data_IF_346469652166
#
_entry.id   IF_346469652166
#
_cell.length_a   1.000
_cell.length_b   1.000
_cell.length_c   1.000
_cell.angle_alpha   90.00
_cell.angle_beta   90.00
_cell.angle_gamma   90.00
#
_symmetry.space_group_name_H-M   'P 1'
#
loop_
_entity.id
_entity.type
_entity.pdbx_description
1 polymer ?
#
# COMPACT_ATOMS: atom_id res chain seq x y z
N UNK A 1 -13.66 4.91 -8.97
CA UNK A 1 -12.66 4.79 -10.12
C UNK A 1 -11.59 4.09 -9.75
N UNK A 2 -10.61 3.23 -10.40
CA UNK A 2 -9.75 3.01 -10.53
C UNK A 2 -8.51 3.52 -10.81
N UNK A 3 -7.32 3.93 -10.34
CA UNK A 3 -6.23 4.31 -10.94
C UNK A 3 -4.96 3.19 -11.50
N UNK A 4 -4.69 2.99 -12.12
CA UNK A 4 -3.70 2.03 -11.87
C UNK A 4 -2.07 2.69 -12.99
N UNK A 5 -1.31 2.17 -12.28
CA UNK A 5 0.06 2.45 -13.04
C UNK A 5 0.36 1.83 -13.61
N UNK A 6 0.35 1.43 -15.20
CA UNK A 6 1.21 0.52 -16.06
C UNK A 6 2.50 -0.31 -16.13
N UNK A 7 3.06 0.56 -15.33
CA UNK A 7 4.76 0.45 -15.04
C UNK A 7 4.66 -0.55 -13.93
N UNK A 8 3.76 -1.21 -12.93
CA UNK A 8 3.70 -1.49 -12.37
C UNK A 8 2.94 -2.96 -12.40
N UNK A 9 3.70 -4.29 -12.70
CA UNK A 9 3.70 -5.44 -13.26
C UNK A 9 3.26 -6.45 -11.82
N UNK A 10 1.91 -6.41 -11.61
CA UNK A 10 1.12 -7.18 -10.44
C UNK A 10 0.65 -8.34 -10.95
N UNK A 11 1.61 -9.70 -10.42
CA UNK A 11 0.88 -11.13 -10.91
C UNK A 11 0.40 -11.76 -9.65
N UNK A 12 -0.64 -12.52 -9.77
CA UNK A 12 -1.62 -13.66 -8.74
C UNK A 12 -1.85 -14.66 -9.83
N UNK A 13 -1.85 -15.52 -8.61
CA UNK A 13 -1.94 -16.79 -9.11
C UNK A 13 -3.46 -17.34 -8.42
N UNK A 14 -4.11 -16.06 -8.19
CA UNK A 14 -5.68 -16.47 -7.83
C UNK A 14 -6.26 -15.03 -7.95
N UNK A 15 -6.69 -14.50 -7.09
CA UNK A 15 -7.37 -12.98 -7.18
C UNK A 15 -6.25 -12.29 -7.68
N UNK A 16 -6.58 -10.78 -8.63
CA UNK A 16 -5.97 -10.36 -9.26
C UNK A 16 -6.08 -9.18 -8.44
N UNK A 17 -5.15 -8.38 -7.95
CA UNK A 17 -4.84 -7.17 -6.68
C UNK A 17 -6.20 -6.50 -7.10
N UNK A 18 -6.49 -5.75 -8.06
CA UNK A 18 -7.55 -5.25 -8.55
C UNK A 18 -9.19 -5.31 -8.00
N UNK A 19 -9.25 -6.80 -7.91
CA UNK A 19 -9.90 -7.60 -7.27
C UNK A 19 -10.33 -7.73 -6.26
N UNK A 20 -8.98 -7.89 -5.71
CA UNK A 20 -8.91 -7.65 -3.88
C UNK A 20 -9.43 -6.41 -3.18
N UNK A 21 -9.08 -5.63 -4.24
CA UNK A 21 -8.78 -3.85 -3.73
C UNK A 21 -10.33 -3.41 -3.59
N UNK A 22 -11.55 -4.14 -4.65
CA UNK A 22 -13.05 -3.83 -5.11
C UNK A 22 -13.21 -4.78 -4.04
N UNK A 23 -12.68 -5.81 -3.63
CA UNK A 23 -13.65 -6.15 -2.20
C UNK A 23 -13.37 -5.47 -0.92
N UNK A 24 -12.17 -4.93 -0.98
CA UNK A 24 -12.08 -3.93 0.47
C UNK A 24 -13.07 -2.89 0.35
N UNK A 25 -12.77 -2.86 -0.82
CA UNK A 25 -13.80 -1.22 -0.85
C UNK A 25 -15.28 -0.98 -0.63
N UNK A 26 -15.84 -2.60 -1.19
CA UNK A 26 -17.20 -2.52 -0.76
C UNK A 26 -17.50 -2.68 0.63
N UNK A 27 -16.50 -3.47 1.24
CA UNK A 27 -16.56 -3.55 2.72
C UNK A 27 -16.28 -1.98 3.61
N UNK A 28 -15.51 -1.90 3.34
CA UNK A 28 -15.41 -0.13 3.67
C UNK A 28 -15.78 1.01 3.50
N UNK A 29 -16.19 1.32 2.15
CA UNK A 29 -16.80 2.50 1.53
C UNK A 29 -15.89 3.31 1.30
N UNK A 30 -14.64 3.62 1.43
CA UNK A 30 -13.09 3.95 1.94
C UNK A 30 -12.68 3.48 0.31
N UNK A 31 -11.51 5.15 -0.17
CA UNK A 31 -10.02 4.86 -1.03
C UNK A 31 -9.50 3.35 -0.23
N UNK A 32 -8.88 2.83 -1.38
CA UNK A 32 -8.12 1.30 -0.58
C UNK A 32 -6.56 2.18 -1.92
N UNK A 33 -5.96 1.51 -1.06
CA UNK A 33 -4.26 1.55 -1.87
C UNK A 33 -3.34 0.11 -1.54
N UNK A 34 -2.49 -0.25 -2.63
CA UNK A 34 -2.42 -1.04 -2.34
C UNK A 34 -1.06 -1.20 -2.01
N UNK A 35 -0.22 -2.18 -1.14
CA UNK A 35 0.79 -1.64 -0.38
C UNK A 35 1.75 -2.68 -0.60
N UNK A 36 3.05 -2.99 -0.52
CA UNK A 36 3.85 -4.01 -0.18
C UNK A 36 5.27 -3.35 0.94
N UNK A 37 5.65 -4.25 1.66
CA UNK A 37 6.56 -4.03 2.31
C UNK A 37 7.81 -4.18 1.48
N UNK A 38 8.63 -3.31 1.48
CA UNK A 38 9.76 -2.76 0.69
C UNK A 38 11.08 -3.06 2.13
N UNK A 39 12.67 -3.28 1.44
CA UNK A 39 13.50 -3.67 2.20
C UNK A 39 13.81 -1.78 2.87
N UNK A 40 13.91 -1.82 4.71
CA UNK A 40 14.11 -0.37 5.16
C UNK A 40 14.97 0.10 4.06
N UNK A 41 15.94 -0.19 3.31
CA UNK A 41 17.05 0.87 2.56
C UNK A 41 16.38 1.32 1.52
N UNK A 42 15.82 0.92 0.61
CA UNK A 42 14.96 1.30 -0.32
C UNK A 42 13.61 2.22 -0.22
N UNK A 43 13.46 2.49 1.42
CA UNK A 43 12.31 3.40 1.82
C UNK A 43 12.46 4.83 0.78
N UNK A 44 13.69 5.42 0.94
CA UNK A 44 13.99 6.61 -0.05
C UNK A 44 13.35 6.80 -1.49
N UNK A 45 12.88 5.29 -1.96
CA UNK A 45 12.52 5.21 -3.17
C UNK A 45 10.63 5.60 -3.60
N UNK A 46 10.29 5.33 -2.41
CA UNK A 46 8.56 5.39 -2.27
C UNK A 46 7.90 6.09 -1.52
N UNK A 47 7.12 6.64 -1.69
CA UNK A 47 5.86 6.94 -0.45
C UNK A 47 5.93 5.61 0.70
N UNK A 48 5.88 6.27 1.92
CA UNK A 48 5.89 5.51 2.72
C UNK A 48 4.74 5.85 3.80
N UNK A 49 3.99 5.06 4.03
CA UNK A 49 2.63 4.81 5.17
C UNK A 49 2.91 4.91 6.46
N UNK A 50 2.09 5.81 7.55
CA UNK A 50 2.05 5.29 8.94
C UNK A 50 0.69 4.35 8.63
N UNK A 51 0.85 3.48 9.62
CA UNK A 51 -0.92 2.91 9.30
C UNK A 51 -1.04 1.87 10.91
N UNK A 52 -2.65 2.01 11.06
CA UNK A 52 -2.70 1.40 11.75
C UNK A 52 -3.49 -0.08 11.72
N UNK A 53 -3.05 -1.55 12.19
CA UNK A 53 -4.19 -2.42 11.77
C UNK A 53 -5.43 -2.36 12.34
N UNK A 54 -6.53 -2.69 10.76
CA UNK A 54 -7.90 -3.13 11.04
C UNK A 54 -8.12 -4.31 11.38
N UNK A 55 -7.47 -5.13 10.49
CA UNK A 55 -7.67 -6.62 10.27
C UNK A 55 -6.37 -7.51 10.21
N UNK A 56 -6.20 -8.71 9.78
CA UNK A 56 -4.97 -9.48 9.40
C UNK A 56 -4.63 -8.86 8.09
N UNK A 57 -5.62 -8.24 6.98
CA UNK A 57 -4.63 -7.72 5.68
C UNK A 57 -4.70 -6.45 5.73
N UNK A 58 -5.88 -5.91 5.82
CA UNK A 58 -6.32 -4.37 6.21
C UNK A 58 -5.46 -3.56 7.02
N UNK A 59 -5.31 -2.51 6.84
CA UNK A 59 -4.84 -1.50 7.59
C UNK A 59 -4.93 0.24 7.41
N UNK A 60 -5.67 1.21 8.32
CA UNK A 60 -6.19 2.49 7.91
C UNK A 60 -4.83 3.35 8.13
N UNK A 61 -4.68 3.64 6.60
CA UNK A 61 -3.66 4.82 6.95
C UNK A 61 -3.78 6.35 7.32
N UNK A 62 -2.71 6.80 8.41
CA UNK A 62 -2.94 8.22 9.16
C UNK A 62 -1.83 8.99 8.43
N UNK A 63 -0.97 8.61 8.01
CA UNK A 63 0.22 9.60 7.33
C UNK A 63 0.45 8.73 6.08
N UNK A 64 1.47 9.75 5.30
CA UNK A 64 2.48 9.51 4.23
C UNK A 64 4.19 10.36 3.89
N UNK A 65 4.60 9.65 3.86
CA UNK A 65 6.05 10.74 3.10
C UNK A 65 6.48 10.18 2.17
N UNK A 66 6.88 11.12 1.60
CA UNK A 66 7.33 10.67 0.27
C UNK A 66 8.76 10.79 0.09
N UNK A 67 9.25 9.29 -0.29
CA UNK A 67 10.80 9.11 -0.29
C UNK A 67 11.28 9.87 0.56
N UNK A 68 11.33 9.15 2.58
CA UNK A 68 12.05 9.62 3.45
C UNK A 68 13.80 8.51 3.62
N UNK A 69 14.42 9.24 4.25
CA UNK A 69 15.48 8.63 4.44
C UNK A 69 15.34 7.20 5.45
N UNK A 70 16.44 6.10 5.78
CA UNK A 70 15.70 5.03 5.79
C UNK A 70 15.92 5.02 7.50
N UNK A 71 16.22 6.16 8.07
CA UNK A 71 16.08 6.31 9.88
C UNK A 71 14.98 7.32 9.92
N UNK A 72 14.23 7.80 8.93
CA UNK A 72 12.90 8.31 9.15
C UNK A 72 11.94 7.92 8.56
N UNK A 73 11.80 7.07 8.02
CA UNK A 73 10.49 6.18 7.02
C UNK A 73 9.80 5.89 8.96
N UNK A 74 8.53 5.98 8.31
CA UNK A 74 7.51 5.30 9.52
C UNK A 74 6.92 4.64 9.56
N UNK A 75 7.35 3.46 8.51
CA UNK A 75 7.44 2.37 8.75
C UNK A 75 8.14 1.93 7.51
N UNK A 76 8.04 0.42 6.20
CA UNK A 76 8.43 -0.24 5.47
C UNK A 76 6.98 -0.43 4.57
N UNK A 77 5.96 -0.11 4.59
CA UNK A 77 4.69 -0.48 3.78
C UNK A 77 4.99 0.90 2.90
N UNK A 78 5.50 0.37 1.21
CA UNK A 78 5.54 1.20 0.18
C UNK A 78 4.26 1.51 -0.47
N UNK A 79 4.10 2.53 -1.02
CA UNK A 79 3.48 2.96 -3.02
C UNK A 79 4.00 3.42 -3.59
#
# INVERSE_FOLDING_TARGET
FAVILPDDFILSDNESCLEQMISVYENHNSGVIAVENVPRSDTSKYGILETVPIDKRTCKIESMVEKPDPDNAPSTLAV
#
